data_IF_991516644426
#
_entry.id   IF_991516644426
#
_cell.length_a   1.000
_cell.length_b   1.000
_cell.length_c   1.000
_cell.angle_alpha   90.00
_cell.angle_beta   90.00
_cell.angle_gamma   90.00
#
_symmetry.space_group_name_H-M   'P 1'
#
loop_
_entity.id
_entity.type
_entity.pdbx_description
1 polymer ?
#
# COMPACT_ATOMS: atom_id res chain seq x y z
N UNK A 1 4.30 23.25 3.79
CA UNK A 1 5.26 22.27 3.45
C UNK A 1 4.54 20.50 4.10
N UNK A 2 4.40 19.73 3.02
CA UNK A 2 3.92 18.62 3.13
C UNK A 2 4.89 17.39 4.33
N UNK A 3 4.54 16.73 5.12
CA UNK A 3 5.30 16.59 6.04
C UNK A 3 5.31 14.29 5.43
N UNK A 4 7.14 14.20 5.47
CA UNK A 4 6.99 12.58 5.19
C UNK A 4 7.11 11.98 6.73
N UNK A 5 6.06 11.13 6.37
CA UNK A 5 6.23 10.16 7.79
C UNK A 5 7.02 8.82 6.80
N UNK A 6 7.77 8.34 7.54
CA UNK A 6 8.38 7.08 7.31
C UNK A 6 7.89 6.12 9.08
N UNK A 7 7.27 4.77 8.54
CA UNK A 7 6.63 4.09 9.35
C UNK A 7 7.59 2.53 9.67
N UNK A 8 8.24 2.17 11.25
CA UNK A 8 9.51 1.20 10.33
C UNK A 8 9.09 0.47 11.96
N UNK A 9 9.99 -0.64 11.90
CA UNK A 9 9.91 -1.85 12.98
C UNK A 9 11.02 -2.12 13.37
N UNK A 10 11.27 -3.08 12.91
CA UNK A 10 12.55 -4.29 13.38
C UNK A 10 13.61 -4.51 12.06
N UNK A 11 13.22 -3.97 10.82
CA UNK A 11 14.10 -4.37 9.68
C UNK A 11 15.65 -3.41 9.55
N UNK A 12 16.48 -3.13 10.14
CA UNK A 12 17.24 -2.35 10.26
C UNK A 12 18.18 -2.17 8.54
N UNK A 13 18.26 -2.66 8.19
CA UNK A 13 18.86 -2.87 6.46
C UNK A 13 17.66 -2.36 5.51
N UNK A 14 16.49 -2.64 5.67
CA UNK A 14 15.62 -2.00 4.79
C UNK A 14 15.36 -0.56 5.40
N UNK A 15 15.19 -0.65 6.50
CA UNK A 15 15.28 0.74 7.12
C UNK A 15 16.21 1.92 6.36
N UNK A 16 17.43 1.60 6.48
CA UNK A 16 19.00 2.36 6.45
C UNK A 16 18.93 2.42 4.50
N UNK A 17 18.08 1.52 3.73
CA UNK A 17 17.80 1.48 2.26
C UNK A 17 16.89 2.70 2.07
N UNK A 18 15.66 2.64 2.66
CA UNK A 18 14.54 3.55 2.38
C UNK A 18 15.48 4.98 3.03
N UNK A 19 16.01 5.04 4.21
CA UNK A 19 16.46 6.39 3.99
C UNK A 19 17.64 7.19 2.94
N UNK A 20 18.21 6.26 2.62
CA UNK A 20 19.37 6.36 2.25
C UNK A 20 18.61 6.64 0.49
N UNK A 21 17.13 6.26 -0.04
CA UNK A 21 16.88 6.95 -1.22
C UNK A 21 15.78 8.30 -0.54
N UNK A 22 15.63 8.35 0.10
CA UNK A 22 14.90 9.93 0.49
C UNK A 22 16.06 10.88 0.90
N UNK A 23 17.40 10.62 0.88
CA UNK A 23 18.50 11.58 1.18
C UNK A 23 19.02 11.78 0.03
N UNK A 24 18.78 11.45 -1.31
CA UNK A 24 18.44 11.93 -2.82
C UNK A 24 17.53 13.66 -2.96
N UNK A 25 16.23 13.07 -2.19
CA UNK A 25 15.63 13.80 -2.55
C UNK A 25 15.19 15.15 -1.33
N UNK A 26 15.73 14.80 -0.21
CA UNK A 26 15.79 15.68 1.32
C UNK A 26 14.70 16.37 1.36
N UNK A 27 13.54 15.33 1.95
CA UNK A 27 12.49 16.17 2.47
C UNK A 27 13.11 17.12 3.69
N UNK A 28 12.36 18.31 3.63
CA UNK A 28 12.31 19.21 4.44
C UNK A 28 12.09 18.94 6.26
N UNK A 29 10.84 18.09 6.44
CA UNK A 29 10.01 17.80 7.30
C UNK A 29 9.94 16.36 7.58
N UNK A 30 10.12 15.84 8.66
CA UNK A 30 10.35 14.12 8.34
C UNK A 30 9.51 13.81 9.65
N UNK A 31 9.22 12.93 9.49
CA UNK A 31 8.48 12.08 11.19
C UNK A 31 8.69 10.51 11.25
N UNK A 32 9.34 9.96 11.83
CA UNK A 32 9.29 8.72 11.70
C UNK A 32 8.67 7.98 13.20
N UNK A 33 8.21 6.71 13.22
CA UNK A 33 7.39 6.44 13.62
C UNK A 33 7.92 4.75 14.07
N UNK A 34 8.48 4.64 14.87
CA UNK A 34 8.84 2.88 14.92
C UNK A 34 7.96 2.07 15.91
N UNK A 35 7.68 1.17 15.35
CA UNK A 35 6.43 0.06 16.45
C UNK A 35 7.56 -0.54 17.57
N UNK A 36 7.28 -0.37 18.71
CA UNK A 36 8.23 -1.77 19.92
C UNK A 36 7.64 -2.89 19.79
N UNK A 37 8.99 -3.71 20.44
CA UNK A 37 8.99 -5.30 19.96
C UNK A 37 8.21 -5.62 20.54
N UNK A 38 7.66 -6.57 20.23
CA UNK A 38 6.61 -8.06 20.26
C UNK A 38 7.11 -8.60 21.85
N UNK A 39 6.35 -8.94 22.30
CA UNK A 39 6.49 -9.43 24.00
C UNK A 39 7.12 -10.28 23.90
N UNK A 40 8.29 -10.66 24.98
CA UNK A 40 9.14 -11.76 24.38
C UNK A 40 9.78 -11.91 23.80
N UNK A 41 10.28 -10.49 22.96
CA UNK A 41 10.66 -11.64 21.54
C UNK A 41 12.32 -10.57 21.83
N UNK A 42 13.63 -11.01 22.25
CA UNK A 42 14.89 -10.62 22.33
C UNK A 42 15.18 -10.55 21.05
N UNK A 43 14.86 -11.03 19.78
CA UNK A 43 15.30 -10.65 18.42
C UNK A 43 15.32 -8.97 18.20
N UNK A 44 13.30 -9.18 18.15
CA UNK A 44 13.10 -7.88 18.29
C UNK A 44 13.52 -6.94 18.58
N UNK A 45 13.81 -7.00 19.82
CA UNK A 45 14.22 -5.86 20.66
C UNK A 45 15.90 -5.54 20.21
N UNK A 46 16.81 -6.40 20.47
CA UNK A 46 18.06 -6.19 19.25
C UNK A 46 17.26 -5.56 17.88
N UNK A 47 16.63 -5.42 16.93
CA UNK A 47 16.99 -5.29 16.01
C UNK A 47 16.32 -3.82 16.09
N UNK A 48 14.94 -3.79 16.82
CA UNK A 48 14.38 -2.29 17.11
C UNK A 48 15.10 -1.10 17.47
N UNK A 49 16.04 -2.17 18.50
CA UNK A 49 17.69 -0.60 18.61
C UNK A 49 18.55 -0.79 17.91
N UNK A 50 18.70 -1.36 16.68
CA UNK A 50 19.30 -0.92 15.74
C UNK A 50 18.66 -0.18 15.10
N UNK A 51 17.51 -0.37 14.62
CA UNK A 51 16.35 0.63 13.73
C UNK A 51 16.35 1.95 14.32
N UNK A 52 16.66 2.58 15.96
CA UNK A 52 16.49 3.69 16.52
C UNK A 52 17.95 4.59 16.38
N UNK A 53 19.06 3.27 16.69
CA UNK A 53 20.37 4.26 16.45
C UNK A 53 20.83 4.33 14.78
N UNK A 54 20.40 3.90 13.50
CA UNK A 54 20.15 4.16 12.72
C UNK A 54 19.05 5.60 12.13
N UNK A 55 18.37 5.27 12.71
CA UNK A 55 17.31 6.73 12.65
C UNK A 55 18.00 7.81 13.20
N UNK A 56 18.30 7.81 14.30
CA UNK A 56 19.38 8.92 14.87
C UNK A 56 20.49 9.13 14.43
N UNK A 57 20.89 8.65 13.43
CA UNK A 57 22.20 8.59 12.10
C UNK A 57 21.93 9.32 11.27
N UNK A 58 21.08 8.94 10.54
CA UNK A 58 20.52 8.43 8.72
C UNK A 58 20.61 9.82 8.22
N UNK A 59 19.43 10.96 9.08
CA UNK A 59 19.40 11.94 8.21
C UNK A 59 20.52 13.35 8.46
N UNK A 60 21.40 13.13 7.70
CA UNK A 60 22.22 14.21 7.43
C UNK A 60 22.31 14.97 6.63
N UNK A 61 21.29 15.41 5.94
CA UNK A 61 20.84 16.41 5.63
C UNK A 61 19.67 17.38 6.21
N UNK A 62 19.65 18.92 6.22
CA UNK A 62 18.47 19.63 6.78
C UNK A 62 17.57 19.26 6.80
N UNK A 63 16.48 19.03 8.14
CA UNK A 63 15.38 18.65 7.94
C UNK A 63 14.78 18.77 9.74
N UNK A 64 13.37 19.51 9.86
CA UNK A 64 13.08 19.16 10.72
C UNK A 64 12.38 17.24 11.01
N UNK A 65 13.25 16.75 12.05
CA UNK A 65 13.15 15.66 12.07
C UNK A 65 11.94 15.49 13.85
N UNK A 66 11.14 14.66 13.64
CA UNK A 66 10.08 14.14 14.41
C UNK A 66 10.64 12.38 14.36
N UNK A 67 10.77 12.06 16.14
CA UNK A 67 11.10 10.74 15.85
C UNK A 67 9.98 10.44 17.29
N UNK A 68 9.12 9.33 16.87
CA UNK A 68 8.53 8.78 17.67
C UNK A 68 8.98 6.92 17.93
N UNK A 69 8.99 6.82 19.07
CA UNK A 69 9.86 4.84 19.49
C UNK A 69 8.67 4.66 20.17
N UNK A 70 7.74 3.63 20.03
CA UNK A 70 6.83 3.05 21.15
C UNK A 70 7.43 1.64 21.54
N UNK A 71 7.32 1.90 23.11
CA UNK A 71 7.79 1.15 24.10
C UNK A 71 7.09 -0.32 23.54
N UNK A 72 5.65 -0.60 22.98
CA UNK A 72 4.95 -1.71 23.22
C UNK A 72 4.56 -2.12 21.74
N UNK A 73 4.27 -2.93 21.04
CA UNK A 73 4.01 -3.63 20.06
C UNK A 73 2.83 -3.40 19.72
N UNK A 74 2.35 -2.54 18.96
CA UNK A 74 1.03 -2.06 18.34
C UNK A 74 0.51 -2.83 17.53
N UNK A 75 1.33 -3.53 16.16
CA UNK A 75 0.84 -4.47 15.65
C UNK A 75 0.72 -3.59 13.94
N UNK A 76 1.09 -4.17 13.06
CA UNK A 76 1.17 -3.77 11.54
C UNK A 76 -0.34 -2.30 11.75
N UNK A 77 -0.88 -2.74 11.40
CA UNK A 77 -2.54 -1.87 11.57
C UNK A 77 -2.26 -0.89 12.32
N UNK A 78 -2.45 -0.99 13.46
CA UNK A 78 -2.53 -0.54 14.77
C UNK A 78 -1.46 0.84 14.59
N UNK A 79 -0.45 0.24 14.27
CA UNK A 79 0.61 1.05 14.35
C UNK A 79 1.03 2.42 13.16
N UNK A 80 0.23 1.64 12.31
CA UNK A 80 0.07 2.64 11.03
C UNK A 80 -0.96 3.48 11.47
N UNK A 81 -2.43 3.23 11.74
CA UNK A 81 -3.42 4.16 11.90
C UNK A 81 -3.10 5.20 12.83
N UNK A 82 -2.34 4.76 14.06
CA UNK A 82 -1.49 5.50 15.04
C UNK A 82 -0.32 6.47 14.44
N UNK A 83 0.05 6.15 13.66
CA UNK A 83 1.53 7.15 13.37
C UNK A 83 0.67 7.88 11.92
N UNK A 84 0.07 7.63 11.22
CA UNK A 84 -0.69 8.55 10.32
C UNK A 84 -1.82 9.91 11.05
N UNK A 85 -2.20 9.66 11.65
CA UNK A 85 -3.43 10.00 12.53
C UNK A 85 -2.65 11.17 13.39
N UNK A 86 -1.50 10.62 14.01
CA UNK A 86 -0.54 11.79 14.55
C UNK A 86 0.31 12.66 13.99
N UNK A 87 0.80 12.34 12.92
CA UNK A 87 0.70 13.51 11.80
C UNK A 87 -0.35 14.55 11.37
N UNK A 88 -1.31 13.65 10.98
CA UNK A 88 -2.28 14.75 10.22
C UNK A 88 -3.17 15.06 11.75
N UNK A 89 -2.85 14.93 12.91
CA UNK A 89 -3.55 16.10 14.06
C UNK A 89 -2.59 17.53 13.98
N UNK A 90 -1.53 17.42 13.62
CA UNK A 90 -0.70 18.80 13.08
C UNK A 90 -0.92 19.02 11.33
N UNK A 91 -1.16 18.57 11.01
CA UNK A 91 -1.17 18.56 9.80
C UNK A 91 -2.32 18.15 8.32
N UNK A 92 -2.58 19.44 7.39
CA UNK A 92 -3.34 18.78 6.38
C UNK A 92 -3.33 17.34 6.01
N UNK A 93 -2.27 17.29 5.51
CA UNK A 93 -1.63 16.17 4.55
C UNK A 93 -0.15 15.58 5.13
N UNK A 94 -0.26 14.02 4.02
CA UNK A 94 0.76 13.61 5.08
C UNK A 94 1.24 12.79 3.45
N UNK A 95 2.49 12.74 3.60
CA UNK A 95 3.22 11.59 2.49
C UNK A 95 3.94 9.93 3.62
N UNK A 96 3.45 9.38 2.95
CA UNK A 96 3.98 8.00 3.94
C UNK A 96 4.35 6.73 3.26
N UNK A 97 6.16 6.45 3.60
CA UNK A 97 6.11 5.19 3.51
C UNK A 97 7.06 4.15 4.52
N UNK A 98 6.61 3.14 4.15
CA UNK A 98 7.37 2.11 5.27
C UNK A 98 8.76 1.67 4.82
N UNK A 99 9.32 1.28 5.80
CA UNK A 99 10.96 1.09 5.74
C UNK A 99 11.55 0.05 5.03
N UNK A 100 10.22 -0.63 3.86
CA UNK A 100 10.41 -1.24 2.46
C UNK A 100 10.56 -0.64 1.16
N UNK A 101 10.05 0.23 1.71
CA UNK A 101 9.65 1.01 -0.13
C UNK A 101 11.01 2.19 -0.22
N UNK A 102 11.29 1.52 -1.41
CA UNK A 102 12.75 2.63 -2.23
C UNK A 102 11.85 3.30 -3.10
N UNK A 103 11.97 4.52 -3.12
CA UNK A 103 11.18 6.48 -3.53
C UNK A 103 12.41 6.26 -4.57
N UNK A 104 12.40 6.67 -6.14
CA UNK A 104 12.70 7.27 -7.00
C UNK A 104 13.04 9.17 -6.70
N UNK A 105 14.27 9.55 -7.32
CA UNK A 105 14.43 11.09 -6.43
C UNK A 105 13.22 11.58 -7.38
N UNK A 106 12.60 11.63 -7.81
CA UNK A 106 11.50 12.83 -8.25
C UNK A 106 10.10 12.02 -7.27
N UNK A 107 10.13 11.21 -6.25
CA UNK A 107 8.99 10.79 -5.98
C UNK A 107 8.53 11.76 -4.87
N UNK A 108 9.33 12.55 -3.98
CA UNK A 108 8.76 13.84 -3.09
C UNK A 108 8.24 14.78 -3.53
N UNK A 109 8.99 15.46 -4.54
CA UNK A 109 8.17 16.40 -5.45
C UNK A 109 6.78 16.13 -6.33
N UNK A 110 6.98 15.00 -6.69
CA UNK A 110 5.58 14.46 -7.29
C UNK A 110 4.34 14.52 -6.40
N UNK A 111 4.63 13.77 -5.04
CA UNK A 111 3.90 13.88 -4.40
C UNK A 111 3.61 14.62 -3.38
N UNK A 112 4.25 16.15 -3.16
CA UNK A 112 4.21 17.26 -2.97
C UNK A 112 2.70 18.23 -3.78
N UNK A 113 3.36 18.05 -5.18
CA UNK A 113 3.02 18.12 -6.16
C UNK A 113 1.19 17.76 -6.57
N UNK A 114 0.81 16.08 -6.52
CA UNK A 114 0.07 16.22 -6.28
C UNK A 114 -1.26 16.26 -5.13
N UNK A 115 -0.75 16.34 -3.89
CA UNK A 115 -1.53 16.23 -3.07
C UNK A 115 -1.50 18.00 -3.25
N UNK A 116 -0.91 18.97 -3.63
CA UNK A 116 -1.30 20.47 -3.68
C UNK A 116 -2.59 20.63 -4.70
N UNK A 117 -2.05 19.23 -6.03
CA UNK A 117 -3.07 19.58 -6.86
C UNK A 117 -4.42 19.29 -6.49
N UNK A 118 -4.39 17.97 -6.02
CA UNK A 118 -5.99 17.50 -5.63
C UNK A 118 -6.40 17.93 -4.09
N UNK A 119 -6.27 18.62 -3.49
CA UNK A 119 -6.29 18.88 -2.09
C UNK A 119 -7.91 19.79 -1.99
N UNK A 120 -8.50 20.36 -3.09
CA UNK A 120 -9.89 20.56 -3.35
C UNK A 120 -10.63 20.29 -3.48
N UNK A 121 -10.28 19.03 -4.23
CA UNK A 121 -11.13 17.75 -5.01
C UNK A 121 -11.58 16.68 -3.79
N UNK A 122 -12.54 16.79 -3.02
CA UNK A 122 -12.82 15.99 -2.26
C UNK A 122 -13.09 14.87 -2.50
N UNK A 123 -13.65 14.14 -3.42
CA UNK A 123 -13.81 12.64 -4.45
C UNK A 123 -12.66 12.35 -4.61
N UNK A 124 -10.74 12.68 -4.22
CA UNK A 124 -9.51 12.58 -3.80
C UNK A 124 -9.29 12.20 -2.61
N UNK A 125 -9.21 10.80 -2.21
CA UNK A 125 -8.48 10.14 -1.02
C UNK A 125 -7.42 9.78 -0.74
N UNK A 126 -6.54 9.93 -1.65
CA UNK A 126 -5.16 9.20 -1.60
C UNK A 126 -4.77 9.61 -3.20
N UNK A 127 -3.06 9.86 -2.81
CA UNK A 127 -2.36 9.50 -4.06
C UNK A 127 -1.25 8.47 -3.72
N UNK A 128 -0.90 7.72 -4.63
CA UNK A 128 -0.42 6.86 -4.56
C UNK A 128 0.85 7.54 -5.40
N UNK A 129 2.56 6.77 -4.88
CA UNK A 129 3.64 6.80 -5.63
C UNK A 129 3.82 5.68 -6.09
N UNK A 130 3.03 4.49 -6.38
CA UNK A 130 3.51 3.46 -6.36
C UNK A 130 2.42 2.75 -7.88
N UNK A 131 2.86 2.16 -8.56
CA UNK A 131 2.30 1.54 -9.71
C UNK A 131 2.98 0.50 -9.85
N UNK A 132 1.77 -0.83 -10.62
CA UNK A 132 2.22 -1.86 -10.81
C UNK A 132 3.48 -1.94 -12.31
N UNK A 133 4.72 -2.82 -12.52
CA UNK A 133 5.75 -2.82 -13.68
C UNK A 133 4.17 -3.09 -14.78
N UNK A 134 4.98 -2.81 -15.91
CA UNK A 134 4.50 -2.68 -17.29
C UNK A 134 4.15 -3.76 -17.67
N UNK A 135 5.16 -5.20 -17.19
CA UNK A 135 4.79 -6.68 -17.64
C UNK A 135 3.41 -7.15 -17.09
N UNK A 136 2.62 -6.79 -15.70
CA UNK A 136 1.58 -7.27 -15.17
C UNK A 136 0.45 -5.82 -15.77
N UNK A 137 0.90 -4.64 -15.86
CA UNK A 137 -0.11 -3.67 -15.77
C UNK A 137 0.06 -2.87 -16.95
N UNK A 138 -0.80 -2.67 -18.04
CA UNK A 138 -0.66 -2.11 -19.19
C UNK A 138 -1.11 -0.73 -19.03
N UNK A 139 -0.99 0.42 -19.64
CA UNK A 139 -0.87 1.51 -19.39
C UNK A 139 -1.52 1.83 -20.90
N UNK A 140 -2.71 2.11 -21.69
CA UNK A 140 -2.76 2.26 -23.55
C UNK A 140 -2.17 3.79 -24.00
N UNK A 141 -1.28 3.34 -24.67
CA UNK A 141 -0.49 3.97 -25.46
C UNK A 141 -1.02 5.45 -25.70
N UNK A 142 -2.51 5.55 -25.85
CA UNK A 142 -3.03 6.78 -26.28
C UNK A 142 -3.91 7.07 -25.25
N UNK A 143 -3.24 6.71 -23.98
CA UNK A 143 -3.22 7.66 -22.84
C UNK A 143 -2.64 8.72 -22.29
N UNK A 144 -3.40 9.79 -22.28
CA UNK A 144 -2.36 11.26 -21.95
C UNK A 144 -2.08 12.07 -21.22
N UNK A 145 -2.52 11.23 -19.73
CA UNK A 145 -1.96 11.83 -18.75
C UNK A 145 -0.98 10.81 -18.19
N UNK A 146 0.29 11.30 -16.83
CA UNK A 146 0.95 10.64 -16.92
C UNK A 146 0.18 9.92 -15.41
N UNK A 147 -0.94 10.01 -14.90
CA UNK A 147 -1.75 9.14 -13.26
C UNK A 147 -3.16 8.97 -14.15
N UNK A 148 -3.25 8.00 -13.54
CA UNK A 148 -4.78 7.50 -13.57
C UNK A 148 -5.83 7.63 -12.26
N UNK A 149 -6.84 7.79 -12.57
CA UNK A 149 -8.03 7.47 -10.95
C UNK A 149 -7.96 5.84 -11.22
N UNK A 150 -8.20 5.60 -9.80
CA UNK A 150 -8.22 3.91 -9.55
C UNK A 150 -9.26 3.84 -7.83
N UNK A 151 -10.41 3.00 -8.04
CA UNK A 151 -11.11 2.59 -7.24
C UNK A 151 -10.69 1.84 -6.05
N UNK A 152 -8.73 1.11 -6.67
CA UNK A 152 -8.52 0.37 -5.76
C UNK A 152 -6.78 1.49 -5.07
N UNK A 153 -6.64 1.41 -3.67
CA UNK A 153 -5.73 1.86 -2.71
C UNK A 153 -4.29 1.36 -3.04
N UNK A 154 -3.26 2.06 -3.68
CA UNK A 154 -1.89 1.68 -3.82
C UNK A 154 -1.11 2.54 -2.70
N UNK A 155 -0.54 1.43 -1.25
CA UNK A 155 -0.10 1.84 -0.42
C UNK A 155 1.13 2.46 -0.31
N UNK A 156 2.11 1.57 -1.36
CA UNK A 156 3.48 1.53 -1.18
C UNK A 156 4.15 2.92 -1.73
N UNK A 157 4.36 3.94 -0.49
CA UNK A 157 4.90 5.09 -0.71
C UNK A 157 2.89 6.17 -1.75
N UNK A 158 2.54 6.53 -0.26
CA UNK A 158 1.36 7.30 -0.89
C UNK A 158 1.07 8.27 -0.21
N UNK A 159 -0.09 9.27 0.06
CA UNK A 159 -0.57 10.43 0.86
C UNK A 159 -1.70 10.37 0.81
N UNK A 160 -2.53 11.18 1.32
CA UNK A 160 -4.05 11.54 2.12
C UNK A 160 -3.93 13.32 3.05
N UNK A 161 -5.28 13.34 2.85
CA UNK A 161 -5.06 14.30 3.80
C UNK A 161 -6.14 14.36 5.26
N UNK A 162 -5.90 14.98 6.57
CA UNK A 162 -6.62 14.84 7.39
C UNK A 162 -7.93 14.74 7.09
N UNK A 163 -8.58 15.04 6.57
CA UNK A 163 -10.80 15.47 6.34
C UNK A 163 -10.91 13.76 5.34
N UNK A 164 -10.11 13.17 4.35
CA UNK A 164 -10.26 12.17 3.87
C UNK A 164 -10.03 10.90 5.06
N UNK A 165 -8.70 11.18 5.62
CA UNK A 165 -8.03 9.73 6.56
C UNK A 165 -9.40 10.07 7.73
N UNK A 166 -9.74 10.98 8.36
CA UNK A 166 -11.23 11.19 9.16
C UNK A 166 -12.28 10.20 8.75
N UNK A 167 -12.68 10.19 7.63
CA UNK A 167 -13.44 9.76 6.62
C UNK A 167 -14.16 7.86 6.99
N UNK A 168 -12.78 7.26 7.56
CA UNK A 168 -11.97 5.97 7.63
C UNK A 168 -13.28 5.39 8.58
N UNK A 169 -13.50 4.30 8.62
CA UNK A 169 -13.73 3.67 9.83
C UNK A 169 -13.45 2.32 10.04
N UNK A 170 -12.72 3.04 11.18
CA UNK A 170 -11.94 1.32 11.44
C UNK A 170 -12.16 0.77 12.74
N UNK A 171 -13.95 1.38 12.66
CA UNK A 171 -14.51 -0.15 13.75
C UNK A 171 -15.51 -1.01 12.91
N UNK A 172 -15.70 -1.10 11.80
CA UNK A 172 -16.78 -1.14 10.87
C UNK A 172 -17.88 -1.05 10.85
N UNK A 173 -18.57 -0.42 11.61
CA UNK A 173 -19.95 0.26 11.61
C UNK A 173 -20.85 0.46 10.69
N UNK A 174 -20.38 0.67 9.68
CA UNK A 174 -20.95 0.65 8.25
C UNK A 174 -21.08 -1.31 7.33
N UNK A 175 -20.41 -2.02 8.32
CA UNK A 175 -20.37 -3.53 7.82
C UNK A 175 -21.44 -4.46 7.51
N UNK A 176 -22.10 -4.39 8.44
CA UNK A 176 -23.36 -5.64 8.43
C UNK A 176 -24.60 -5.20 7.52
N UNK A 177 -24.68 -3.65 6.83
CA UNK A 177 -25.53 -3.10 6.14
C UNK A 177 -25.20 -3.20 5.25
N UNK A 178 -23.91 -2.48 4.75
CA UNK A 178 -22.95 -2.95 3.56
C UNK A 178 -22.77 -4.60 2.56
N UNK A 179 -23.04 -5.46 3.91
CA UNK A 179 -23.14 -7.32 3.91
C UNK A 179 -24.67 -7.43 3.16
N UNK A 180 -24.98 -6.41 3.73
CA UNK A 180 -26.82 -7.13 2.73
C UNK A 180 -27.11 -6.77 1.80
N UNK A 181 -25.90 -5.88 0.74
CA UNK A 181 -26.03 -4.74 -0.34
C UNK A 181 -25.46 -5.99 -1.66
N UNK A 182 -26.12 -6.77 -2.64
CA UNK A 182 -25.49 -7.76 -3.40
C UNK A 182 -24.69 -6.11 -4.55
N UNK A 183 -25.53 -4.91 -4.70
CA UNK A 183 -25.15 -4.46 -5.87
C UNK A 183 -23.43 -3.43 -5.13
N UNK A 184 -23.67 -2.91 -3.96
CA UNK A 184 -22.85 -2.44 -3.43
C UNK A 184 -21.36 -2.92 -3.23
N UNK A 185 -22.06 -4.60 -2.57
CA UNK A 185 -20.49 -5.30 -2.66
C UNK A 185 -19.73 -5.88 -4.34
N UNK A 186 -20.85 -5.91 -5.31
CA UNK A 186 -19.98 -5.61 -6.86
C UNK A 186 -19.57 -4.66 -7.17
N UNK A 187 -19.71 -3.69 -6.46
CA UNK A 187 -19.59 -2.29 -6.89
C UNK A 187 -18.26 -1.78 -6.14
N UNK A 188 -17.93 -2.53 -4.76
CA UNK A 188 -16.71 -2.41 -4.05
C UNK A 188 -15.44 -2.72 -5.00
N UNK A 189 -16.24 -4.32 -5.67
CA UNK A 189 -15.20 -5.36 -6.34
C UNK A 189 -14.49 -4.76 -7.52
N UNK A 190 -14.87 -3.27 -7.53
CA UNK A 190 -14.28 -2.83 -9.19
C UNK A 190 -12.81 -2.40 -9.45
N UNK A 191 -12.47 -2.18 -7.69
CA UNK A 191 -10.78 -2.67 -8.06
C UNK A 191 -9.85 -3.98 -7.88
N UNK A 192 -10.38 -4.91 -7.95
CA UNK A 192 -10.46 -6.49 -7.51
C UNK A 192 -11.35 -7.23 -7.35
N UNK A 193 -11.25 -8.09 -7.48
CA UNK A 193 -12.25 -9.44 -6.84
C UNK A 193 -11.95 -9.77 -5.28
N UNK A 194 -10.67 -9.42 -5.06
CA UNK A 194 -10.24 -10.19 -3.77
C UNK A 194 -10.46 -8.81 -2.53
N UNK A 195 -10.88 -7.59 -2.91
CA UNK A 195 -10.91 -6.84 -2.60
C UNK A 195 -12.26 -6.87 -1.03
N UNK A 196 -13.24 -7.77 -1.57
CA UNK A 196 -13.96 -8.12 -0.82
C UNK A 196 -13.66 -9.00 0.69
N UNK A 197 -13.46 -10.05 -0.11
CA UNK A 197 -11.98 -11.25 0.72
C UNK A 197 -11.43 -10.38 1.99
N UNK A 198 -10.86 -9.51 1.49
CA UNK A 198 -9.79 -8.84 2.40
C UNK A 198 -10.25 -8.33 3.14
N UNK A 199 -11.48 -7.12 2.92
CA UNK A 199 -12.45 -6.81 4.25
C UNK A 199 -13.18 -7.76 4.88
N UNK A 200 -13.63 -8.76 4.41
CA UNK A 200 -14.28 -10.05 5.45
C UNK A 200 -13.30 -10.10 6.06
N UNK A 201 -11.84 -10.96 5.66
CA UNK A 201 -10.84 -11.51 6.66
C UNK A 201 -10.22 -10.36 7.49
N UNK A 202 -10.35 -8.92 7.25
CA UNK A 202 -9.93 -7.97 8.85
C UNK A 202 -10.86 -7.86 9.12
N UNK A 203 -12.27 -8.02 8.95
CA UNK A 203 -13.56 -7.25 9.77
C UNK A 203 -13.48 -8.91 11.13
N UNK A 204 -13.39 -10.23 10.49
CA UNK A 204 -13.09 -11.09 11.04
C UNK A 204 -11.72 -11.63 12.16
N UNK A 205 -10.45 -10.80 12.39
CA UNK A 205 -9.47 -10.63 12.74
C UNK A 205 -8.95 -11.75 11.98
N UNK A 206 -8.74 -11.95 10.93
CA UNK A 206 -7.67 -12.58 10.09
C UNK A 206 -6.92 -12.32 9.63
N UNK A 207 -6.97 -10.90 9.27
CA UNK A 207 -5.39 -10.48 8.72
C UNK A 207 -5.49 -8.61 9.43
N UNK A 208 -4.40 -8.26 9.16
CA UNK A 208 -4.30 -6.31 10.20
C UNK A 208 -3.95 -5.39 9.00
N UNK A 209 -4.85 -5.32 7.95
CA UNK A 209 -4.84 -5.15 6.68
C UNK A 209 -5.57 -3.75 7.15
N UNK A 210 -5.15 -2.38 7.58
CA UNK A 210 -5.86 -1.19 7.09
C UNK A 210 -6.44 -0.48 5.95
N UNK A 211 -5.70 -0.86 4.97
CA UNK A 211 -5.38 -0.39 3.57
C UNK A 211 -6.73 -0.82 3.16
N UNK A 212 -7.43 -1.97 3.37
CA UNK A 212 -8.73 -2.45 2.77
C UNK A 212 -9.94 -1.39 4.00
N UNK A 213 -9.81 -1.09 4.70
CA UNK A 213 -10.32 -0.06 5.51
C UNK A 213 -10.75 0.99 5.12
N UNK A 214 -9.47 1.53 5.19
CA UNK A 214 -9.29 2.83 4.04
C UNK A 214 -9.96 3.31 2.30
N UNK A 215 -9.30 1.78 2.00
CA UNK A 215 -9.93 1.65 0.02
C UNK A 215 -11.91 1.56 0.75
N UNK A 216 -12.02 0.89 1.45
CA UNK A 216 -13.64 1.12 2.08
C UNK A 216 -14.21 2.53 1.91
N UNK A 217 -13.57 3.70 3.00
CA UNK A 217 -13.95 4.80 3.13
C UNK A 217 -14.01 5.43 1.66
N UNK A 218 -12.60 5.12 0.86
CA UNK A 218 -12.89 5.37 -0.40
C UNK A 218 -14.04 4.94 -1.02
N UNK A 219 -14.63 4.01 -1.16
CA UNK A 219 -16.22 3.55 -1.35
C UNK A 219 -16.98 4.23 -1.68
N UNK A 220 -17.15 4.41 -0.32
CA UNK A 220 -18.50 4.87 0.78
C UNK A 220 -18.32 6.19 0.42
N UNK A 221 -17.27 7.22 0.24
CA UNK A 221 -17.41 8.69 -0.54
C UNK A 221 -17.10 8.92 -1.65
N UNK A 222 -17.40 7.53 -2.57
CA UNK A 222 -17.53 7.71 -4.04
C UNK A 222 -16.41 8.23 -4.35
N UNK A 223 -15.29 8.20 -4.13
CA UNK A 223 -13.93 8.62 -3.80
C UNK A 223 -13.18 7.51 -4.41
N UNK A 224 -11.57 8.43 -5.06
CA UNK A 224 -10.56 7.44 -5.97
C UNK A 224 -9.15 7.64 -5.45
N UNK A 225 -8.54 6.86 -5.50
CA UNK A 225 -6.88 6.76 -5.53
C UNK A 225 -6.39 7.58 -6.64
N UNK A 226 -5.54 8.63 -6.92
CA UNK A 226 -4.99 9.08 -8.18
C UNK A 226 -3.52 7.95 -8.13
N UNK A 227 -3.24 7.49 -9.22
CA UNK A 227 -2.19 6.44 -9.46
C UNK A 227 -0.92 6.79 -10.35
N UNK A 228 0.09 6.72 -10.17
CA UNK A 228 1.04 7.22 -11.59
C UNK A 228 0.82 6.21 -12.35
N UNK A 229 1.06 6.39 -13.86
CA UNK A 229 1.18 5.42 -14.73
C UNK A 229 2.64 5.04 -14.81
N UNK A 230 3.28 5.44 -14.13
CA UNK A 230 4.91 4.60 -13.97
C UNK A 230 5.11 4.84 -12.72
N UNK A 231 5.88 3.59 -11.69
CA UNK A 231 5.72 4.03 -10.27
C UNK A 231 6.95 5.05 -10.08
N UNK A 232 7.21 5.72 -9.04
CA UNK A 232 7.62 6.45 -8.10
C UNK A 232 8.62 5.29 -7.34
N UNK A 233 7.58 4.17 -7.13
CA UNK A 233 8.44 3.56 -5.67
C UNK A 233 8.23 2.10 -6.03
N UNK A 234 9.38 1.15 -5.35
CA UNK A 234 9.27 0.18 -5.17
C UNK A 234 9.45 -1.04 -3.75
N UNK A 235 8.94 -2.00 -3.74
CA UNK A 235 8.73 -2.79 -2.11
C UNK A 235 10.20 -3.95 -2.18
N UNK A 236 10.78 -3.45 -1.61
CA UNK A 236 12.04 -4.47 -1.44
C UNK A 236 11.73 -5.70 -0.09
N UNK A 237 10.96 -5.22 0.26
CA UNK A 237 10.34 -6.40 1.58
C UNK A 237 9.60 -8.24 1.28
N UNK A 238 9.60 -8.27 -0.28
CA UNK A 238 9.29 -9.64 -0.54
C UNK A 238 10.18 -10.55 -0.71
N UNK A 239 11.01 -10.38 0.24
CA UNK A 239 12.53 -10.97 0.66
C UNK A 239 11.74 -11.90 1.45
N UNK A 240 10.68 -12.16 2.23
CA UNK A 240 10.10 -13.00 3.07
C UNK A 240 9.94 -12.07 4.76
N UNK A 241 11.03 -11.65 4.24
CA UNK A 241 11.19 -10.83 6.19
C UNK A 241 9.94 -10.45 6.45
N UNK A 242 8.98 -9.54 6.00
CA UNK A 242 7.63 -9.01 5.94
C UNK A 242 6.77 -9.39 6.66
N UNK A 243 6.04 -8.64 7.95
CA UNK A 243 4.53 -9.54 7.80
C UNK A 243 3.43 -9.96 6.92
N UNK A 244 3.57 -9.40 5.84
CA UNK A 244 2.26 -9.55 4.67
C UNK A 244 2.43 -10.00 3.34
N UNK A 245 4.06 -9.71 3.28
CA UNK A 245 4.97 -10.41 1.80
C UNK A 245 5.46 -11.88 2.05
N UNK A 246 4.97 -12.48 0.98
CA UNK A 246 5.42 -13.74 1.12
C UNK A 246 7.26 -13.58 0.14
N UNK A 247 8.27 -14.37 -0.11
CA UNK A 247 8.60 -14.43 -0.94
C UNK A 247 8.34 -14.26 -2.47
N UNK A 248 8.90 -13.21 -3.26
CA UNK A 248 8.58 -13.19 -4.49
C UNK A 248 9.55 -12.42 -5.22
N UNK A 249 9.87 -13.26 -6.17
CA UNK A 249 11.12 -12.26 -7.58
C UNK A 249 10.32 -11.98 -8.74
N UNK A 250 8.54 -11.81 -8.11
CA UNK A 250 8.08 -11.20 -9.88
C UNK A 250 7.65 -9.51 -9.74
N UNK A 251 8.32 -8.65 -8.78
CA UNK A 251 8.19 -7.44 -8.98
C UNK A 251 9.30 -6.54 -8.45
N UNK A 252 10.68 -7.01 -8.83
CA UNK A 252 11.80 -6.37 -8.81
C UNK A 252 11.76 -5.59 -9.90
N UNK A 253 11.66 -4.35 -9.34
CA UNK A 253 11.63 -3.16 -10.36
C UNK A 253 13.26 -2.94 -10.11
N UNK A 254 14.11 -2.96 -11.73
CA UNK A 254 15.19 -2.26 -11.42
C UNK A 254 14.92 -0.69 -11.08
N UNK A 255 15.69 -0.07 -9.82
CA UNK A 255 15.92 1.40 -9.24
C UNK A 255 15.45 2.32 -10.65
N UNK A 256 16.76 1.78 -11.90
CA UNK A 256 17.00 2.53 -13.09
C UNK A 256 15.18 2.72 -13.78
N UNK A 257 14.32 1.61 -13.78
CA UNK A 257 13.17 2.07 -14.04
C UNK A 257 11.97 2.46 -13.77
N UNK A 258 12.11 3.41 -12.33
CA UNK A 258 11.57 4.41 -11.41
C UNK A 258 11.49 5.45 -12.07
N UNK A 259 10.34 6.07 -11.90
CA UNK A 259 9.81 7.24 -12.64
C UNK A 259 10.82 8.21 -11.61
N UNK A 260 10.79 9.07 -13.05
CA UNK A 260 11.63 10.09 -12.51
C UNK A 260 11.36 11.64 -12.73
N UNK A 261 9.54 11.34 -13.65
CA UNK A 261 9.46 12.92 -13.86
C UNK A 261 9.22 14.14 -13.00
N UNK A 262 9.45 14.71 -12.53
CA UNK A 262 9.58 15.91 -11.66
C UNK A 262 7.63 16.95 -12.16
N UNK A 263 7.30 16.99 -13.63
CA UNK A 263 6.29 17.71 -13.59
C UNK A 263 5.26 16.64 -14.32
N UNK A 264 4.37 15.98 -14.09
CA UNK A 264 3.50 14.69 -14.29
C UNK A 264 2.49 15.55 -14.90
N UNK A 265 2.01 15.46 -15.70
CA UNK A 265 0.34 15.69 -16.28
C UNK A 265 -0.58 15.30 -15.77
N UNK A 266 -1.33 15.65 -14.54
CA UNK A 266 -2.38 14.98 -13.75
C UNK A 266 -3.96 15.18 -14.68
N UNK A 267 -4.53 14.68 -14.46
CA UNK A 267 -6.04 14.39 -14.37
C UNK A 267 -7.04 15.08 -14.12
N UNK A 268 -7.52 16.43 -14.68
CA UNK A 268 -8.27 17.63 -14.89
C UNK A 268 -9.64 16.92 -14.41
N UNK A 269 -10.46 16.27 -15.69
CA UNK A 269 -11.36 15.43 -15.18
C UNK A 269 -11.29 14.11 -14.12
N UNK A 270 -11.55 13.78 -13.65
CA UNK A 270 -11.75 12.38 -12.83
C UNK A 270 -13.00 11.45 -13.39
N UNK A 271 -12.33 10.51 -14.38
CA UNK A 271 -13.03 9.53 -14.76
C UNK A 271 -12.17 7.73 -14.84
N UNK A 272 -12.65 7.03 -14.43
CA UNK A 272 -12.33 5.48 -14.84
C UNK A 272 -11.82 5.43 -16.33
N UNK A 273 -10.59 5.45 -17.05
CA UNK A 273 -10.30 4.67 -18.21
C UNK A 273 -10.36 3.24 -17.93
N UNK A 274 -11.57 2.16 -18.79
CA UNK A 274 -11.89 0.83 -18.59
C UNK A 274 -11.00 0.04 -18.69
N UNK A 275 -10.12 0.56 -19.83
CA UNK A 275 -9.09 -0.31 -20.21
C UNK A 275 -8.05 -0.65 -19.04
N UNK A 276 -7.41 0.56 -18.17
CA UNK A 276 -6.47 0.46 -17.29
C UNK A 276 -7.23 -0.19 -16.11
N UNK A 277 -8.88 0.37 -15.91
CA UNK A 277 -9.52 -0.65 -14.78
C UNK A 277 -9.37 -2.28 -15.21
N UNK A 278 -9.92 -2.64 -15.90
CA UNK A 278 -9.94 -3.81 -16.50
C UNK A 278 -8.42 -4.50 -16.63
N UNK A 279 -7.23 -3.79 -16.65
CA UNK A 279 -6.03 -4.37 -16.60
C UNK A 279 -5.74 -4.49 -14.76
N UNK A 280 -6.24 -3.51 -14.14
CA UNK A 280 -5.93 -3.33 -12.92
C UNK A 280 -6.55 -4.92 -11.98
N UNK A 281 -8.16 -4.96 -12.38
CA UNK A 281 -8.99 -6.32 -11.93
C UNK A 281 -8.35 -7.64 -12.87
N UNK A 282 -7.97 -7.58 -13.93
CA UNK A 282 -7.05 -9.04 -14.25
C UNK A 282 -5.84 -9.51 -13.29
N UNK A 283 -4.80 -8.52 -12.94
CA UNK A 283 -4.18 -8.27 -11.54
C UNK A 283 -4.78 -9.04 -10.22
N UNK A 284 -5.82 -8.89 -10.41
CA UNK A 284 -6.53 -8.87 -8.48
C UNK A 284 -7.42 -10.02 -8.85
N UNK A 285 -7.78 -10.42 -9.89
CA UNK A 285 -8.94 -11.69 -10.18
C UNK A 285 -8.20 -12.96 -9.43
N UNK A 286 -9.12 -13.34 -8.25
CA UNK A 286 -9.24 -14.67 -7.93
C UNK A 286 -9.30 -15.41 -8.76
N UNK A 287 -8.91 -15.93 -9.83
CA UNK A 287 -8.96 -17.50 -10.59
C UNK A 287 -9.65 -18.55 -10.07
N UNK A 288 -11.34 -18.21 -9.77
CA UNK A 288 -11.89 -19.68 -9.03
C UNK A 288 -11.80 -20.47 -9.80
N UNK A 289 -11.78 -21.40 -9.27
CA UNK A 289 -11.48 -22.96 -10.00
C UNK A 289 -13.31 -23.06 -10.19
N UNK A 290 -13.63 -23.29 -11.54
CA UNK A 290 -14.66 -23.44 -11.89
C UNK A 290 -15.65 -24.28 -11.15
N UNK A 291 -16.76 -24.34 -10.79
CA UNK A 291 -17.41 -25.03 -9.91
C UNK A 291 -17.33 -27.11 -10.35
N UNK A 292 -17.06 -27.37 -11.47
CA UNK A 292 -16.81 -28.51 -11.66
C UNK A 292 -15.19 -29.11 -11.57
N UNK A 293 -14.12 -28.01 -11.49
CA UNK A 293 -13.13 -28.32 -11.00
C UNK A 293 -12.96 -28.50 -9.76
N UNK A 294 -13.43 -28.04 -9.20
CA UNK A 294 -14.13 -27.99 -6.88
C UNK A 294 -14.57 -29.46 -7.14
N UNK A 295 -15.73 -29.54 -7.79
CA UNK A 295 -16.51 -30.69 -7.25
C UNK A 295 -15.47 -31.83 -7.84
N UNK A 296 -14.41 -32.14 -9.07
CA UNK A 296 -13.62 -33.13 -9.40
C UNK A 296 -13.04 -33.56 -8.07
N UNK A 297 -12.34 -32.34 -7.87
CA UNK A 297 -10.86 -32.20 -6.59
C UNK A 297 -11.79 -32.45 -4.98
N UNK A 298 -13.45 -32.38 -5.08
CA UNK A 298 -13.84 -33.28 -3.67
C UNK A 298 -13.42 -34.81 -3.69
N UNK A 299 -14.50 -34.88 -4.77
CA UNK A 299 -14.33 -36.29 -5.45
C UNK A 299 -12.95 -37.21 -5.04
N UNK A 300 -11.93 -36.82 -5.96
CA UNK A 300 -10.56 -37.42 -5.36
C UNK A 300 -10.19 -37.08 -4.27
N UNK A 301 -10.58 -36.03 -3.31
CA UNK A 301 -10.23 -36.33 -2.27
C UNK A 301 -10.86 -37.52 -1.46
N UNK A 302 -11.97 -37.24 -1.50
CA UNK A 302 -12.62 -38.33 -0.98
C UNK A 302 -12.65 -39.97 -0.96
N UNK A 303 -11.69 -40.57 -2.22
CA UNK A 303 -11.53 -41.49 -2.45
C UNK A 303 -9.97 -41.11 -2.25
N UNK A 304 -9.21 -40.17 -1.50
CA UNK A 304 -7.93 -40.57 -1.03
C UNK A 304 -6.48 -40.23 -2.33
N UNK A 305 -7.16 -39.61 -3.42
CA UNK A 305 -6.19 -39.43 -4.42
C UNK A 305 -6.25 -38.19 -4.23
N UNK A 306 -4.86 -37.95 -4.93
CA UNK A 306 -4.75 -36.28 -5.33
C UNK A 306 -5.56 -35.66 -6.05
N UNK A 307 -5.97 -34.15 -5.80
CA UNK A 307 -6.90 -33.45 -6.32
C UNK A 307 -5.91 -33.20 -8.07
N UNK A 308 -6.89 -33.31 -8.83
CA UNK A 308 -6.47 -33.05 -10.32
C UNK A 308 -5.95 -31.59 -10.81
N UNK A 309 -7.08 -30.65 -10.29
CA UNK A 309 -7.14 -29.48 -9.98
C UNK A 309 -6.37 -28.78 -9.06
N UNK A 310 -4.99 -29.18 -9.14
CA UNK A 310 -4.37 -27.93 -8.23
C UNK A 310 -4.19 -26.98 -9.01
N UNK A 311 -4.40 -25.54 -7.99
CA UNK A 311 -3.50 -24.11 -8.58
C UNK A 311 -2.70 -24.73 -8.00
N UNK A 312 -1.48 -24.48 -9.11
CA UNK A 312 0.02 -24.45 -9.12
C UNK A 312 -0.05 -23.15 -8.14
N UNK A 313 0.87 -23.14 -6.74
CA UNK A 313 0.89 -22.27 -5.97
C UNK A 313 2.64 -22.02 -6.90
N UNK A 314 2.81 -21.18 -7.46
CA UNK A 314 4.23 -21.08 -8.06
C UNK A 314 5.23 -21.21 -7.45
N UNK A 315 5.40 -22.64 -7.44
CA UNK A 315 6.81 -23.18 -6.26
C UNK A 315 7.40 -23.16 -6.53
N UNK A 316 8.48 -21.42 -6.27
CA UNK A 316 9.55 -21.10 -7.14
C UNK A 316 11.14 -22.13 -6.43
N UNK A 317 11.36 -22.89 -7.36
CA UNK A 317 12.61 -23.93 -7.62
C UNK A 317 13.63 -22.69 -7.30
N UNK A 318 14.36 -22.95 -6.00
CA UNK A 318 15.87 -22.85 -5.59
C UNK A 318 16.50 -23.64 -6.78
N UNK A 319 17.60 -22.88 -7.32
CA UNK A 319 18.68 -22.72 -7.77
C UNK A 319 19.81 -22.56 -7.44
#
# INVERSE_FOLDING_TARGET
>A
MTPLLIICFNRPEHTRLTIEALRIQQPPLVYVFQDGPRLNNETDLGRCKQVREMIEKGFDWPCELHTSFSEVNRGCRDAIIYAITEVLNHHESVIVVEDDIITSPAFYSYMCKALEYYKDRKTVFSISGHSHSPSKFMIPEDYPYDVFASPRLFNWGWGTWRDRWNQADWTFSYYDDFMKQPYEKKAFCRGGDDMLSMLINERNGKSSAWDIQFAFAHFRNHAVSIVPCVSYTMNIGQDGSGTHCGVSTHELYEESSLNRNEKPLFLDNLYYDSRIINSICSLFTNKRRPTWQKLINFVFRKIGKKAPFVIKKKVYVED
#
